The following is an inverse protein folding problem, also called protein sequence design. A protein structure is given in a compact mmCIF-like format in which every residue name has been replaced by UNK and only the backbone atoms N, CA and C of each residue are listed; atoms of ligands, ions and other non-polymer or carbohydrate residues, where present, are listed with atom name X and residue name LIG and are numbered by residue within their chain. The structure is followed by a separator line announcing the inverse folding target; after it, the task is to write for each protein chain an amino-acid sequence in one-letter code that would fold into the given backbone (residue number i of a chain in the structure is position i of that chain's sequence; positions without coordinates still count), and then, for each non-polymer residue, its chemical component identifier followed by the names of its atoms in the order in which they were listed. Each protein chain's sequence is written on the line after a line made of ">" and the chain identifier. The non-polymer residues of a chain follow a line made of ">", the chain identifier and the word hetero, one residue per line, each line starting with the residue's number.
data_IF_439371892206
#
_entry.id   IF_439371892206
#
_cell.length_a   1.000
_cell.length_b   1.000
_cell.length_c   1.000
_cell.angle_alpha   90.00
_cell.angle_beta   90.00
_cell.angle_gamma   90.00
#
_symmetry.space_group_name_H-M   'P 1'
#
loop_
_entity.id
_entity.type
_entity.pdbx_description
1 polymer ?
#
# COMPACT_ATOMS: atom_id res chain seq x y z
N UNK A 1 9.85 -144.88 21.19
CA UNK A 1 9.34 -144.09 22.60
C UNK A 1 10.69 -143.13 23.15
N UNK A 2 11.65 -143.13 23.56
CA UNK A 2 12.56 -141.96 24.11
C UNK A 2 12.90 -141.07 22.67
N UNK A 3 12.89 -141.68 21.43
CA UNK A 3 13.16 -140.61 20.29
C UNK A 3 12.19 -139.75 20.21
N UNK A 4 11.09 -140.45 20.18
CA UNK A 4 10.05 -139.47 19.64
C UNK A 4 9.54 -138.03 21.01
N UNK A 5 9.60 -138.61 22.07
CA UNK A 5 9.88 -137.62 23.43
C UNK A 5 10.06 -136.48 23.32
N UNK A 6 11.88 -136.80 22.82
CA UNK A 6 12.91 -135.96 22.44
C UNK A 6 12.15 -135.01 21.34
N UNK A 7 11.96 -135.29 20.16
CA UNK A 7 11.45 -134.54 19.41
C UNK A 7 10.07 -133.54 19.39
N UNK A 8 9.42 -134.18 20.28
CA UNK A 8 7.63 -133.45 20.68
C UNK A 8 8.69 -132.11 21.69
N UNK A 9 9.14 -132.12 22.40
CA UNK A 9 10.01 -131.34 22.99
C UNK A 9 10.68 -130.71 22.39
N UNK A 10 11.39 -130.94 21.81
CA UNK A 10 12.11 -129.53 20.08
C UNK A 10 11.43 -128.97 19.35
N UNK A 11 10.58 -129.48 19.16
CA UNK A 11 9.30 -129.14 18.35
C UNK A 11 8.55 -127.60 19.66
N UNK A 12 7.76 -128.05 20.63
CA UNK A 12 7.77 -127.05 21.81
C UNK A 12 8.77 -126.15 21.74
N UNK A 13 9.77 -126.56 22.04
CA UNK A 13 10.82 -125.35 22.31
C UNK A 13 11.03 -125.04 20.58
N UNK A 14 10.53 -125.09 19.76
CA UNK A 14 10.77 -124.36 18.64
C UNK A 14 9.78 -123.57 18.50
N UNK A 15 8.60 -123.89 18.82
CA UNK A 15 7.38 -122.68 18.45
C UNK A 15 7.36 -122.10 19.67
N UNK A 16 8.09 -122.02 20.81
CA UNK A 16 8.33 -121.28 22.01
C UNK A 16 9.05 -120.07 21.53
N UNK A 17 10.35 -120.09 21.10
CA UNK A 17 11.64 -119.84 20.37
C UNK A 17 10.96 -118.70 19.00
N UNK A 18 9.85 -118.99 18.46
CA UNK A 18 9.29 -118.75 17.18
C UNK A 18 8.31 -117.91 17.51
N UNK A 19 7.50 -117.77 18.71
CA UNK A 19 6.22 -117.01 19.68
C UNK A 19 7.38 -115.69 20.05
N UNK A 20 8.23 -115.97 20.92
CA UNK A 20 9.07 -115.00 21.49
C UNK A 20 9.79 -114.47 20.46
N UNK A 21 10.25 -114.81 19.38
CA UNK A 21 10.77 -113.90 18.17
C UNK A 21 9.82 -113.41 18.01
N UNK A 22 8.63 -113.53 17.34
CA UNK A 22 7.56 -112.51 16.90
C UNK A 22 7.26 -111.04 17.67
N UNK A 23 7.22 -111.95 18.78
CA UNK A 23 6.72 -110.44 20.18
C UNK A 23 7.83 -110.02 20.11
N UNK A 24 9.27 -110.28 19.98
CA UNK A 24 9.83 -109.21 20.36
C UNK A 24 10.63 -108.12 18.65
N UNK A 25 9.96 -109.03 17.79
CA UNK A 25 10.00 -107.93 16.11
C UNK A 25 8.78 -107.01 16.84
N UNK A 26 7.67 -107.43 16.98
CA UNK A 26 6.96 -106.31 17.40
C UNK A 26 7.16 -105.30 18.07
N UNK A 27 7.93 -105.98 19.45
CA UNK A 27 8.32 -104.47 20.06
C UNK A 27 9.34 -103.63 19.72
N UNK A 28 10.01 -104.45 18.89
CA UNK A 28 11.11 -103.42 18.15
C UNK A 28 10.18 -102.82 17.12
N UNK A 29 8.88 -102.67 16.35
CA UNK A 29 8.58 -102.10 15.49
C UNK A 29 7.88 -101.09 16.36
N UNK A 30 7.60 -101.24 17.31
CA UNK A 30 7.14 -100.43 17.93
C UNK A 30 7.78 -99.66 19.11
N UNK A 31 8.49 -99.56 19.45
CA UNK A 31 9.27 -98.65 20.07
C UNK A 31 9.95 -97.89 18.33
N UNK A 32 10.50 -98.21 17.44
CA UNK A 32 10.91 -97.42 16.37
C UNK A 32 9.57 -96.74 15.60
N UNK A 33 8.35 -97.11 15.56
CA UNK A 33 7.28 -96.20 15.35
C UNK A 33 7.87 -94.82 16.55
N UNK A 34 7.46 -95.17 18.18
CA UNK A 34 7.28 -94.10 18.86
C UNK A 34 8.43 -93.25 19.04
N UNK A 35 9.87 -93.70 18.42
CA UNK A 35 10.95 -92.77 18.16
C UNK A 35 10.54 -92.02 16.88
N UNK A 36 9.96 -92.46 15.72
CA UNK A 36 9.88 -91.68 14.94
C UNK A 36 8.30 -90.32 14.99
N UNK A 37 7.42 -90.83 16.22
CA UNK A 37 6.67 -89.48 16.88
C UNK A 37 7.38 -89.06 17.61
N UNK A 38 8.33 -88.95 18.34
CA UNK A 38 9.45 -88.40 18.85
C UNK A 38 9.73 -87.45 18.50
N UNK A 39 10.53 -87.89 17.23
CA UNK A 39 11.14 -87.39 16.07
C UNK A 39 10.80 -85.81 15.76
N UNK A 40 9.27 -86.40 14.89
CA UNK A 40 8.56 -85.54 14.41
C UNK A 40 7.50 -84.79 15.26
N UNK A 41 7.39 -85.01 16.44
CA UNK A 41 7.10 -83.95 17.74
C UNK A 41 8.04 -82.97 18.26
N UNK A 42 9.28 -83.51 18.17
CA UNK A 42 10.20 -82.49 18.47
C UNK A 42 10.78 -81.40 17.39
N UNK A 43 10.60 -82.03 15.81
CA UNK A 43 10.40 -80.86 14.49
C UNK A 43 9.45 -79.89 14.97
N UNK A 44 8.33 -80.65 14.89
CA UNK A 44 6.73 -79.71 15.23
C UNK A 44 6.69 -78.44 16.18
N UNK A 45 7.80 -78.73 17.29
CA UNK A 45 7.70 -77.86 18.68
C UNK A 45 9.11 -76.85 18.26
N UNK A 46 9.83 -77.39 17.48
CA UNK A 46 11.04 -76.39 16.98
C UNK A 46 10.79 -75.64 15.81
N UNK A 47 9.18 -76.23 15.20
CA UNK A 47 8.53 -75.33 14.08
C UNK A 47 7.97 -73.77 14.64
N UNK A 48 7.26 -74.56 15.88
CA UNK A 48 6.41 -73.93 16.92
C UNK A 48 6.97 -72.42 17.66
N UNK A 49 8.35 -72.85 17.97
CA UNK A 49 9.20 -71.81 18.52
C UNK A 49 9.88 -70.92 17.49
N UNK A 50 10.35 -71.45 16.29
CA UNK A 50 10.11 -70.60 15.26
C UNK A 50 9.68 -69.78 14.56
N UNK A 51 7.82 -70.07 14.14
CA UNK A 51 7.02 -69.28 13.84
C UNK A 51 6.74 -68.32 15.32
N UNK A 52 6.74 -68.54 16.50
CA UNK A 52 6.48 -67.45 17.30
C UNK A 52 7.33 -66.37 17.71
N UNK A 53 9.00 -67.00 17.90
CA UNK A 53 9.62 -65.46 17.17
C UNK A 53 9.54 -64.58 15.78
N UNK A 54 9.31 -65.08 14.81
CA UNK A 54 8.98 -64.40 13.98
C UNK A 54 7.88 -63.93 14.13
N UNK A 55 6.42 -64.19 14.49
CA UNK A 55 5.49 -63.30 14.99
C UNK A 55 5.62 -62.33 15.47
N UNK A 56 6.69 -62.28 16.92
CA UNK A 56 7.18 -61.54 18.06
C UNK A 56 7.95 -60.40 17.02
N UNK A 57 8.56 -60.72 16.24
CA UNK A 57 9.66 -59.54 15.15
C UNK A 57 8.68 -58.91 14.03
N UNK A 58 7.69 -59.73 14.00
CA UNK A 58 6.96 -58.70 13.14
C UNK A 58 6.11 -58.20 13.96
N UNK A 59 5.48 -58.52 15.25
CA UNK A 59 4.86 -57.60 15.89
C UNK A 59 5.79 -56.36 16.61
N UNK A 60 7.17 -56.65 16.59
CA UNK A 60 7.99 -55.45 17.38
C UNK A 60 7.84 -54.20 15.77
N UNK A 61 8.35 -54.55 15.15
CA UNK A 61 8.69 -54.05 13.54
C UNK A 61 7.06 -53.15 13.26
N UNK A 62 6.26 -53.71 13.46
CA UNK A 62 4.59 -53.30 13.40
C UNK A 62 4.59 -51.82 14.28
N UNK A 63 4.91 -52.38 15.77
CA UNK A 63 4.97 -51.35 16.85
C UNK A 63 5.87 -50.27 16.14
N UNK A 64 7.36 -50.47 16.09
CA UNK A 64 7.82 -49.33 15.35
C UNK A 64 7.51 -48.09 13.84
N UNK A 65 7.17 -49.08 13.22
CA UNK A 65 6.11 -48.44 11.93
C UNK A 65 4.98 -47.52 12.70
N UNK A 66 4.00 -48.17 13.46
CA UNK A 66 3.11 -47.43 14.23
C UNK A 66 3.38 -45.97 14.93
N UNK A 67 4.65 -46.18 15.50
CA UNK A 67 5.80 -45.00 16.26
C UNK A 67 5.99 -44.04 15.30
N UNK A 68 6.66 -44.24 14.36
CA UNK A 68 7.20 -43.50 12.99
C UNK A 68 6.24 -42.50 12.78
N UNK A 69 4.80 -43.48 12.51
CA UNK A 69 3.43 -42.70 11.80
C UNK A 69 3.30 -41.80 12.44
N UNK A 70 3.34 -42.25 13.82
CA UNK A 70 2.03 -41.26 14.87
C UNK A 70 3.44 -39.80 15.30
N UNK A 71 4.38 -39.96 14.96
CA UNK A 71 5.98 -39.24 15.43
C UNK A 71 5.58 -37.92 13.77
N UNK A 72 5.46 -38.96 12.72
CA UNK A 72 4.85 -38.07 11.32
C UNK A 72 4.20 -37.27 11.29
N UNK A 73 2.93 -37.54 11.83
CA UNK A 73 1.33 -37.19 11.46
C UNK A 73 1.27 -35.90 13.05
N UNK A 74 2.43 -35.98 13.84
CA UNK A 74 2.46 -34.86 15.14
C UNK A 74 3.25 -33.96 14.09
N UNK A 75 4.40 -33.94 13.52
CA UNK A 75 5.22 -33.13 12.87
C UNK A 75 4.59 -32.50 11.68
N UNK A 76 3.81 -33.12 11.17
CA UNK A 76 2.87 -32.41 9.71
C UNK A 76 1.85 -31.65 10.23
N UNK A 77 1.13 -32.21 11.67
CA UNK A 77 0.26 -31.14 12.20
C UNK A 77 0.62 -30.30 12.71
N UNK A 78 2.32 -29.98 13.46
CA UNK A 78 3.32 -29.01 13.69
C UNK A 78 3.02 -27.67 12.47
N UNK A 79 3.63 -28.68 11.34
CA UNK A 79 3.93 -27.56 10.29
C UNK A 79 2.65 -26.93 9.38
N UNK A 80 1.47 -27.31 9.91
CA UNK A 80 0.19 -27.42 9.12
C UNK A 80 -0.43 -26.19 9.95
N UNK A 81 0.22 -26.37 11.47
CA UNK A 81 -0.02 -25.26 12.19
C UNK A 81 -0.02 -23.83 12.01
N UNK A 82 2.06 -24.26 12.16
CA UNK A 82 2.50 -22.85 11.60
C UNK A 82 2.14 -22.32 10.32
N UNK A 83 1.90 -22.89 9.03
CA UNK A 83 1.48 -22.42 7.91
C UNK A 83 0.42 -21.84 8.23
N UNK A 84 -0.58 -22.22 8.84
CA UNK A 84 -1.94 -21.46 9.07
C UNK A 84 -1.87 -20.55 9.60
N UNK A 85 -0.80 -20.48 10.77
CA UNK A 85 -0.56 -18.60 11.50
C UNK A 85 0.39 -18.47 10.70
N UNK A 86 1.32 -18.12 9.58
CA UNK A 86 1.73 -17.62 8.51
C UNK A 86 1.15 -16.87 7.47
N UNK A 87 -0.33 -18.06 7.24
CA UNK A 87 -0.96 -17.48 5.81
C UNK A 87 -1.45 -16.13 6.76
N UNK A 88 -2.28 -16.69 8.10
CA UNK A 88 -3.01 -15.31 8.25
C UNK A 88 -2.22 -14.08 9.05
N UNK A 89 -1.26 -14.33 9.19
CA UNK A 89 -0.56 -12.61 9.75
C UNK A 89 -0.35 -11.97 8.10
N UNK A 90 0.28 -12.91 7.42
CA UNK A 90 0.37 -12.30 5.72
C UNK A 90 -0.52 -11.64 5.00
N UNK A 91 -1.95 -12.75 5.16
CA UNK A 91 -3.12 -11.74 5.25
C UNK A 91 -3.47 -10.64 5.87
N UNK A 92 -3.00 -10.36 6.89
CA UNK A 92 -3.05 -9.01 7.65
C UNK A 92 -2.57 -7.96 7.98
N UNK A 93 -0.94 -8.29 7.08
CA UNK A 93 -0.13 -7.83 6.59
C UNK A 93 -0.23 -6.71 5.12
N UNK A 94 -1.25 -7.96 4.36
CA UNK A 94 -1.24 -7.41 2.79
C UNK A 94 -2.67 -6.63 2.90
N UNK A 95 -3.47 -6.71 3.74
CA UNK A 95 -4.38 -5.61 3.89
C UNK A 95 -4.61 -4.76 4.36
N UNK A 96 -3.31 -4.10 5.54
CA UNK A 96 -2.74 -2.77 5.78
C UNK A 96 -2.24 -2.35 4.79
N UNK A 97 -1.59 -3.13 4.11
CA UNK A 97 -0.70 -2.59 3.17
C UNK A 97 -1.39 -1.81 2.03
N UNK A 98 -2.63 -2.33 1.62
CA UNK A 98 -3.68 -2.13 0.73
C UNK A 98 -4.19 -0.80 1.48
N UNK A 99 -4.68 -0.91 2.65
CA UNK A 99 -5.17 0.33 3.07
C UNK A 99 -4.21 1.30 2.63
N UNK A 100 -3.03 1.06 3.38
CA UNK A 100 -2.00 2.54 3.19
C UNK A 100 -1.80 3.04 1.62
N UNK A 101 -1.36 1.78 1.02
CA UNK A 101 -1.42 2.10 -0.78
C UNK A 101 -2.87 3.20 -0.96
N UNK A 102 -4.05 2.91 -1.31
CA UNK A 102 -4.95 3.95 -1.09
C UNK A 102 -5.46 5.18 -0.32
N UNK A 103 -4.75 4.89 0.96
CA UNK A 103 -4.60 6.32 1.71
C UNK A 103 -3.52 7.11 0.78
N UNK A 104 -2.29 6.87 0.56
CA UNK A 104 -1.40 7.69 -0.88
C UNK A 104 -1.69 7.94 -1.99
N UNK A 105 -3.02 7.37 -2.40
CA UNK A 105 -3.26 7.17 -3.70
C UNK A 105 -4.43 8.32 -3.75
N UNK A 106 -5.19 8.63 -2.74
CA UNK A 106 -6.41 9.60 -2.63
C UNK A 106 -5.27 10.67 -1.85
N UNK A 107 -4.22 10.81 -1.24
CA UNK A 107 -3.40 11.72 -0.72
C UNK A 107 -3.00 12.67 -2.30
N UNK A 108 -2.06 11.43 -3.16
CA UNK A 108 -1.87 11.84 -4.19
C UNK A 108 -2.91 12.81 -5.60
N UNK A 109 -3.98 12.28 -5.06
CA UNK A 109 -5.10 12.51 -6.65
C UNK A 109 -5.45 14.33 -5.74
N UNK A 110 -5.35 14.29 -4.31
CA UNK A 110 -5.85 15.64 -4.11
C UNK A 110 -4.30 16.35 -3.92
N UNK A 111 -3.46 16.53 -3.78
CA UNK A 111 -2.01 17.31 -4.48
C UNK A 111 -2.18 17.09 -5.70
N UNK A 112 -2.53 16.61 -6.72
CA UNK A 112 -2.86 16.76 -8.35
C UNK A 112 -3.88 17.85 -8.05
N UNK A 113 -5.08 17.49 -7.67
CA UNK A 113 -6.09 18.82 -7.67
C UNK A 113 -5.96 20.39 -7.20
N UNK A 114 -4.88 20.29 -5.96
CA UNK A 114 -3.93 21.10 -5.49
C UNK A 114 -3.28 22.01 -6.69
N UNK A 115 -2.52 20.64 -7.25
CA UNK A 115 -1.39 21.79 -8.51
C UNK A 115 -2.54 22.41 -9.28
N UNK A 116 -3.40 21.73 -9.71
CA UNK A 116 -3.81 22.30 -10.98
C UNK A 116 -4.77 23.53 -10.48
N UNK A 117 -5.14 23.73 -9.54
CA UNK A 117 -5.95 24.75 -8.75
C UNK A 117 -4.73 26.03 -8.78
N UNK A 118 -3.40 25.95 -8.24
CA UNK A 118 -2.11 26.68 -8.53
C UNK A 118 -2.15 27.17 -10.06
N UNK A 119 -2.01 26.17 -10.71
CA UNK A 119 -1.65 26.46 -12.31
C UNK A 119 -2.42 27.38 -12.86
N UNK A 120 -3.81 26.89 -12.31
CA UNK A 120 -5.03 28.02 -12.74
C UNK A 120 -4.72 29.44 -12.47
N UNK A 121 -4.30 29.24 -10.85
CA UNK A 121 -4.38 30.64 -10.11
C UNK A 121 -2.82 31.95 -10.90
N UNK A 122 -1.43 30.59 -11.30
CA UNK A 122 -0.80 31.57 -12.10
C UNK A 122 -0.81 31.95 -13.12
N UNK A 123 -2.16 31.34 -13.88
CA UNK A 123 -2.18 31.75 -15.22
C UNK A 123 -3.12 33.09 -15.02
N UNK A 124 -3.97 33.18 -14.48
CA UNK A 124 -5.05 34.55 -13.51
C UNK A 124 -3.73 35.58 -13.37
N UNK A 125 -2.52 35.17 -12.53
CA UNK A 125 -2.01 36.44 -11.92
C UNK A 125 -1.11 36.63 -13.10
N UNK A 126 -0.51 35.59 -14.28
CA UNK A 126 -0.38 36.36 -15.24
C UNK A 126 -0.91 36.94 -16.38
N UNK A 127 -2.14 37.06 -16.58
CA UNK A 127 -2.81 37.69 -17.23
C UNK A 127 -3.18 38.92 -16.93
N UNK A 128 -3.26 39.42 -15.51
CA UNK A 128 -3.30 40.31 -14.47
C UNK A 128 -2.39 41.13 -14.98
N UNK A 129 -1.15 41.07 -14.57
CA UNK A 129 0.47 41.25 -14.79
C UNK A 129 0.54 42.01 -16.30
N UNK A 130 0.42 41.35 -17.02
CA UNK A 130 0.04 41.49 -18.51
C UNK A 130 -0.72 42.58 -18.48
N UNK A 131 -1.72 42.85 -17.88
CA UNK A 131 -2.88 43.92 -18.18
C UNK A 131 -2.18 45.05 -17.42
N UNK A 132 -1.99 45.06 -16.07
CA UNK A 132 -0.95 46.09 -15.24
C UNK A 132 0.27 46.49 -16.45
N UNK A 133 0.89 46.11 -16.39
CA UNK A 133 2.06 46.35 -17.56
C UNK A 133 1.63 47.20 -18.80
N UNK A 134 0.61 46.40 -19.66
CA UNK A 134 -0.06 47.56 -20.65
C UNK A 134 -0.35 48.62 -20.02
N UNK A 135 -1.19 48.93 -18.88
CA UNK A 135 -1.78 50.57 -18.38
C UNK A 135 -0.85 51.42 -17.80
N UNK A 136 0.50 50.36 -17.71
CA UNK A 136 1.77 51.23 -17.14
C UNK A 136 2.27 51.62 -18.29
N UNK A 137 2.72 51.23 -19.72
CA UNK A 137 2.99 51.36 -20.69
C UNK A 137 2.27 52.67 -21.48
N UNK A 138 1.34 52.21 -21.30
CA UNK A 138 0.01 53.58 -21.80
C UNK A 138 0.01 55.07 -20.88
N UNK A 139 0.13 54.71 -19.99
CA UNK A 139 0.42 55.71 -18.75
C UNK A 139 1.63 56.24 -19.10
N UNK A 140 2.62 56.02 -19.49
CA UNK A 140 4.19 56.59 -19.19
C UNK A 140 4.60 57.03 -20.76
N UNK A 141 3.63 56.05 -22.02
CA UNK A 141 3.37 56.42 -23.87
C UNK A 141 2.38 58.34 -23.32
N UNK A 142 1.27 58.00 -22.44
CA UNK A 142 0.86 59.41 -22.23
C UNK A 142 1.53 60.27 -21.79
N UNK A 143 2.15 60.82 -20.66
CA UNK A 143 2.91 61.45 -20.42
C UNK A 143 4.00 61.87 -20.94
N UNK A 144 4.95 60.79 -22.01
CA UNK A 144 5.48 61.44 -22.84
C UNK A 144 4.81 62.24 -23.53
N UNK A 145 3.44 61.91 -24.19
CA UNK A 145 2.97 62.74 -25.29
C UNK A 145 2.57 63.93 -25.00
N UNK A 146 2.35 64.48 -23.44
CA UNK A 146 1.98 65.32 -22.81
C UNK A 146 3.13 66.03 -22.37
N UNK A 147 4.08 65.68 -22.35
CA UNK A 147 5.91 66.15 -21.84
C UNK A 147 6.02 66.82 -23.38
N UNK A 148 5.64 66.12 -24.28
CA UNK A 148 6.36 67.15 -25.50
C UNK A 148 5.22 67.96 -25.94
N UNK A 149 3.73 68.31 -25.97
CA UNK A 149 2.79 68.94 -25.93
C UNK A 149 3.32 70.50 -25.44
N UNK A 150 3.39 69.42 -24.04
CA UNK A 150 3.28 71.18 -22.93
C UNK A 150 4.74 71.86 -23.17
N UNK A 151 6.21 70.94 -23.59
CA UNK A 151 7.55 71.35 -24.23
C UNK A 151 7.11 72.19 -25.35
N UNK A 152 6.11 72.45 -25.79
CA UNK A 152 5.89 73.28 -27.27
C UNK A 152 5.29 74.32 -26.79
N UNK A 153 4.29 74.15 -25.40
CA UNK A 153 3.53 75.26 -25.36
C UNK A 153 4.02 76.20 -24.05
N UNK A 154 5.29 75.65 -23.31
CA UNK A 154 6.45 75.94 -22.27
C UNK A 154 6.91 77.45 -22.72
N UNK A 155 7.30 77.58 -23.84
CA UNK A 155 7.62 78.98 -24.65
C UNK A 155 6.05 79.93 -24.74
N UNK A 156 5.16 79.49 -24.66
CA UNK A 156 3.54 80.09 -24.70
C UNK A 156 3.34 80.52 -23.25
N UNK A 157 3.98 79.72 -22.24
CA UNK A 157 3.48 80.21 -20.65
C UNK A 157 5.15 81.17 -20.11
N UNK A 158 5.10 82.31 -20.46
CA UNK A 158 6.04 83.20 -20.34
C UNK A 158 4.74 83.62 -19.01
N UNK A 159 5.49 84.02 -17.91
CA UNK A 159 5.60 85.19 -16.94
C UNK A 159 4.11 86.12 -17.21
N UNK A 160 3.23 86.28 -17.15
CA UNK A 160 2.89 87.90 -18.29
C UNK A 160 3.65 89.10 -17.19
N UNK A 161 4.32 89.53 -17.92
CA UNK A 161 5.00 90.88 -17.21
C UNK A 161 3.81 92.08 -16.46
N UNK A 162 4.08 92.61 -15.44
CA UNK A 162 3.32 93.67 -15.06
C UNK A 162 3.10 94.70 -15.88
N UNK A 163 2.13 94.89 -16.60
CA UNK A 163 1.39 95.81 -17.60
C UNK A 163 2.12 96.93 -17.16
N UNK A 164 2.53 97.99 -17.94
CA UNK A 164 3.03 99.31 -17.50
C UNK A 164 1.86 99.95 -17.37
N UNK A 165 2.22 100.72 -16.17
CA UNK A 165 0.90 101.45 -15.54
C UNK A 165 1.09 102.24 -16.31
N UNK A 166 -0.07 102.86 -17.38
CA UNK A 166 -0.05 103.90 -17.55
C UNK A 166 0.04 105.50 -16.69
N UNK A 167 -0.03 106.79 -17.45
CA UNK A 167 0.02 107.45 -16.63
C UNK A 167 -1.13 107.80 -15.48
N UNK A 168 -0.66 107.83 -14.12
CA UNK A 168 -1.79 107.72 -13.48
C UNK A 168 -1.70 108.73 -12.95
N UNK A 169 -3.63 109.87 -12.41
CA UNK A 169 -3.42 110.83 -12.15
C UNK A 169 -3.18 110.85 -10.35
N UNK A 170 -2.36 111.46 -10.10
CA UNK A 170 -1.95 111.82 -8.85
C UNK A 170 -3.23 112.95 -7.81
N UNK A 171 -3.78 112.30 -6.88
CA UNK A 171 -4.07 112.81 -6.54
C UNK A 171 -3.96 113.24 -4.80
N UNK A 172 -4.30 114.63 -3.97
CA UNK A 172 -3.72 114.69 -2.99
C UNK A 172 -4.21 113.84 -1.65
N UNK A 173 -4.50 112.35 -2.10
CA UNK A 173 -4.56 111.03 -1.16
C UNK A 173 -3.61 109.91 -2.25
N UNK A 174 -2.91 110.45 -2.65
CA UNK A 174 -2.13 109.01 -3.76
C UNK A 174 -2.57 109.16 -4.93
N UNK A 175 -1.89 108.15 -5.59
CA UNK A 175 -2.27 107.76 -6.83
C UNK A 175 -3.62 106.99 -6.94
N UNK A 176 -4.41 107.95 -8.27
CA UNK A 176 -5.64 107.60 -8.41
C UNK A 176 -5.90 106.16 -8.86
N UNK A 177 -7.26 105.55 -7.99
CA UNK A 177 -7.60 104.17 -8.67
C UNK A 177 -8.57 104.00 -9.89
N UNK A 178 -8.75 105.21 -10.66
CA UNK A 178 -9.03 104.93 -11.93
C UNK A 178 -7.73 105.89 -13.02
N UNK A 179 -8.33 105.80 -13.99
CA UNK A 179 -7.31 106.57 -15.44
C UNK A 179 -8.22 107.73 -15.94
N UNK A 180 -7.96 108.50 -16.70
CA UNK A 180 -8.76 109.59 -16.67
C UNK A 180 -9.81 108.94 -18.45
N UNK A 181 -9.74 108.33 -18.68
CA UNK A 181 -10.51 107.32 -19.53
C UNK A 181 -11.47 106.83 -18.87
N UNK A 182 -11.30 106.01 -18.06
CA UNK A 182 -12.44 105.31 -17.06
C UNK A 182 -13.50 106.62 -16.05
N UNK A 183 -12.49 107.89 -15.88
CA UNK A 183 -13.48 109.11 -15.18
C UNK A 183 -14.29 109.88 -16.35
N UNK A 184 -14.22 109.88 -17.59
CA UNK A 184 -14.40 110.48 -18.74
C UNK A 184 -15.87 109.68 -19.23
N UNK A 185 -15.02 108.20 -19.53
CA UNK A 185 -16.51 107.59 -19.63
C UNK A 185 -17.38 107.06 -18.03
N UNK A 186 -17.01 107.32 -17.26
CA UNK A 186 -18.01 107.39 -15.99
C UNK A 186 -19.08 109.08 -15.91
N UNK A 187 -18.25 110.12 -16.19
CA UNK A 187 -18.63 110.98 -16.30
C UNK A 187 -19.75 111.00 -17.46
N UNK A 188 -19.26 110.51 -18.70
CA UNK A 188 -20.96 110.19 -19.98
C UNK A 188 -21.98 109.57 -19.33
N UNK A 189 -21.32 108.58 -18.27
CA UNK A 189 -22.63 107.42 -17.77
C UNK A 189 -23.45 108.47 -17.20
N UNK A 190 -22.71 109.59 -16.27
CA UNK A 190 -23.48 110.07 -14.95
C UNK A 190 -24.37 111.30 -15.68
N UNK A 191 -24.27 111.29 -16.96
CA UNK A 191 -24.20 112.73 -17.76
C UNK A 191 -25.57 111.94 -18.54
N UNK A 192 -25.26 110.74 -18.77
CA UNK A 192 -26.58 109.82 -19.50
C UNK A 192 -28.04 109.83 -18.62
N UNK A 193 -27.36 109.15 -17.18
CA UNK A 193 -28.08 108.97 -16.17
C UNK A 193 -29.04 110.17 -15.47
N UNK A 194 -28.60 111.25 -15.62
CA UNK A 194 -28.86 112.40 -15.52
C UNK A 194 -29.62 113.21 -16.46
N UNK A 195 -29.92 112.93 -17.46
CA UNK A 195 -30.53 113.45 -18.85
C UNK A 195 -31.74 112.39 -18.62
N UNK A 196 -31.80 111.50 -18.35
CA UNK A 196 -32.73 110.93 -18.22
C UNK A 196 -34.13 111.18 -17.23
N UNK A 197 -35.06 111.69 -17.88
CA UNK A 197 -36.36 112.27 -16.74
C UNK A 197 -37.31 110.91 -16.53
N UNK A 198 -37.22 110.50 -15.22
CA UNK A 198 -38.03 109.61 -13.70
C UNK A 198 -39.07 109.29 -14.45
N UNK A 199 -39.54 108.30 -15.31
CA UNK A 199 -40.81 107.95 -15.59
C UNK A 199 -41.17 107.06 -14.61
N UNK A 200 -42.16 107.48 -13.74
CA UNK A 200 -43.15 106.71 -13.08
C UNK A 200 -44.21 107.07 -14.10
N UNK A 201 -45.30 105.47 -14.04
CA UNK A 201 -46.59 105.19 -14.71
C UNK A 201 -46.56 104.76 -16.67
#
# INVERSE_FOLDING_TARGET
>A
MDLEREKMVRQEMEEQVAQKSTELEQYLQRVNELEGMYHRLEDALEDEKRARQDEETVRRLQGRLLEEEAAKRAELEQIHLHQQRAISETEVEKQELRKERMAKENALQAAMLQLQQLEIERQGALEQYQEVVQKLEDAANNTRTWKHKVAHHEGLVRLIPPGSKGPQKITNWGPAAFTEAELSLREKDWQGRKNQPAQNQ
#
